data_IF_871637366348
#
_entry.id   IF_871637366348
#
_cell.length_a   1.000
_cell.length_b   1.000
_cell.length_c   1.000
_cell.angle_alpha   90.00
_cell.angle_beta   90.00
_cell.angle_gamma   90.00
#
_symmetry.space_group_name_H-M   'P 1'
#
loop_
_entity.id
_entity.type
_entity.pdbx_description
1 polymer ?
#
# COMPACT_ATOMS: atom_id res chain seq x y z
N UNK A 1 -3.62 -2.54 -10.07
CA UNK A 1 -4.11 -0.89 -10.33
C UNK A 1 -4.97 -0.19 -9.23
N UNK A 2 -6.16 -0.92 -9.46
CA UNK A 2 -7.81 -0.44 -8.80
C UNK A 2 -7.48 0.09 -7.23
N UNK A 3 -6.49 -1.24 -6.47
CA UNK A 3 -6.68 -1.00 -5.35
C UNK A 3 -5.32 0.28 -4.82
N UNK A 4 -4.61 0.49 -5.31
CA UNK A 4 -3.28 1.39 -5.46
C UNK A 4 -4.32 3.03 -5.54
N UNK A 5 -5.03 2.76 -6.63
CA UNK A 5 -5.39 4.24 -6.82
C UNK A 5 -6.65 4.40 -5.90
N UNK A 6 -7.40 4.08 -4.89
CA UNK A 6 -8.07 4.21 -3.98
C UNK A 6 -7.39 4.36 -3.20
N UNK A 7 -5.82 3.67 -2.43
CA UNK A 7 -4.73 4.25 -1.61
C UNK A 7 -4.52 5.56 -1.67
N UNK A 8 -4.46 5.86 -2.84
CA UNK A 8 -4.02 7.44 -3.13
C UNK A 8 -4.76 8.39 -2.92
N UNK A 9 -6.64 8.19 -2.96
CA UNK A 9 -7.51 8.70 -3.43
C UNK A 9 -7.85 9.24 -1.45
N UNK A 10 -7.15 7.68 -0.44
CA UNK A 10 -7.70 8.13 0.66
C UNK A 10 -6.88 8.80 1.40
N UNK A 11 -5.40 8.18 0.73
CA UNK A 11 -4.07 9.14 1.67
C UNK A 11 -4.33 10.77 1.35
N UNK A 12 -4.87 11.16 0.38
CA UNK A 12 -5.52 12.74 0.13
C UNK A 12 -6.53 13.14 0.69
N UNK A 13 -7.22 12.33 1.09
CA UNK A 13 -8.17 12.20 1.87
C UNK A 13 -7.77 12.67 2.89
N UNK A 14 -7.34 11.83 4.05
CA UNK A 14 -6.66 12.13 5.10
C UNK A 14 -5.35 13.67 5.24
N UNK A 15 -5.54 14.11 3.94
CA UNK A 15 -4.66 15.12 3.96
C UNK A 15 -5.00 16.40 3.40
N UNK A 16 -6.60 16.78 3.02
CA UNK A 16 -6.88 17.63 2.60
C UNK A 16 -8.71 17.79 3.11
N UNK A 17 -9.21 16.55 3.94
CA UNK A 17 -10.78 16.27 4.08
C UNK A 17 -11.04 15.25 5.47
N UNK A 18 -10.11 16.25 6.50
CA UNK A 18 -9.69 15.68 7.79
C UNK A 18 -11.19 16.68 8.94
N UNK A 19 -11.55 17.39 8.40
CA UNK A 19 -12.14 18.45 9.18
C UNK A 19 -12.98 17.61 10.63
N UNK A 20 -13.98 17.23 9.69
CA UNK A 20 -14.65 16.23 10.87
C UNK A 20 -14.49 14.68 11.40
N UNK A 21 -15.03 14.36 12.00
CA UNK A 21 -14.90 12.60 12.40
C UNK A 21 -15.62 11.83 11.37
N UNK A 22 -16.26 11.71 10.90
CA UNK A 22 -17.07 11.13 9.60
C UNK A 22 -16.31 11.54 8.43
N UNK A 23 -15.22 12.06 8.05
CA UNK A 23 -14.69 12.05 6.81
C UNK A 23 -13.42 11.04 7.23
N UNK A 24 -12.92 11.17 8.41
CA UNK A 24 -12.29 10.21 8.46
C UNK A 24 -12.45 8.89 8.59
N UNK A 25 -13.07 8.98 9.13
CA UNK A 25 -14.41 7.10 8.85
C UNK A 25 -14.65 6.70 7.29
N UNK A 26 -15.03 7.64 6.60
CA UNK A 26 -15.02 7.63 5.32
C UNK A 26 -14.18 7.28 4.82
N UNK A 27 -13.07 7.76 5.23
CA UNK A 27 -11.76 7.96 4.63
C UNK A 27 -11.04 6.72 4.46
N UNK A 28 -10.79 5.96 6.09
CA UNK A 28 -10.42 5.12 6.78
C UNK A 28 -11.29 3.85 5.73
N UNK A 29 -12.42 3.71 5.47
CA UNK A 29 -12.89 2.68 4.64
C UNK A 29 -12.73 2.36 3.44
N UNK A 30 -12.48 3.60 2.41
CA UNK A 30 -12.11 3.93 1.45
C UNK A 30 -10.84 3.13 1.34
N UNK A 31 -9.58 3.35 2.51
CA UNK A 31 -8.29 3.31 2.50
C UNK A 31 -8.54 1.25 2.33
N UNK A 32 -9.34 0.68 3.06
CA UNK A 32 -9.44 -0.47 3.66
C UNK A 32 -10.06 -1.38 2.71
N UNK A 33 -10.90 -0.56 1.94
CA UNK A 33 -11.27 -1.19 0.76
C UNK A 33 -9.89 -1.13 -0.44
N UNK A 34 -9.71 -0.27 -0.29
CA UNK A 34 -7.75 0.21 -1.62
C UNK A 34 -7.13 -1.30 -1.31
N UNK A 35 -7.01 -1.35 0.07
CA UNK A 35 -5.75 -2.39 0.91
C UNK A 35 -6.44 -3.55 0.92
N UNK A 36 -7.87 -3.78 0.79
CA UNK A 36 -8.32 -5.32 0.11
C UNK A 36 -8.32 -5.92 -0.95
N UNK A 37 -8.58 -5.38 -2.01
CA UNK A 37 -8.57 -5.18 -3.44
C UNK A 37 -6.94 -5.19 -3.56
N UNK A 38 -6.15 -4.47 -3.38
CA UNK A 38 -4.16 -4.87 -3.50
C UNK A 38 -4.14 -6.28 -2.82
N UNK A 39 -4.67 -6.42 -1.93
CA UNK A 39 -4.01 -7.60 -1.05
C UNK A 39 -4.68 -9.23 -2.12
N UNK A 40 -5.88 -9.08 -2.37
CA UNK A 40 -6.46 -9.82 -2.93
C UNK A 40 -5.58 -10.21 -4.34
N UNK A 41 -5.95 -9.07 -4.97
CA UNK A 41 -5.13 -9.05 -6.64
C UNK A 41 -3.21 -9.87 -6.33
N UNK A 42 -2.67 -9.52 -4.79
CA UNK A 42 -1.36 -10.08 -4.88
C UNK A 42 -1.55 -11.73 -4.66
N UNK A 43 -2.41 -11.61 -3.84
CA UNK A 43 -2.24 -13.43 -3.62
C UNK A 43 -3.28 -14.12 -4.92
N UNK A 44 -3.51 -13.77 -5.78
CA UNK A 44 -4.16 -14.13 -6.77
C UNK A 44 -2.76 -14.07 -7.76
N UNK A 45 -2.11 -12.70 -7.72
CA UNK A 45 -1.10 -13.03 -8.77
C UNK A 45 -0.04 -14.20 -8.19
N UNK A 46 0.51 -14.32 -6.74
CA UNK A 46 1.64 -15.37 -6.22
C UNK A 46 0.97 -16.79 -6.57
N UNK A 47 -0.19 -17.06 -6.44
CA UNK A 47 -0.94 -18.56 -6.47
C UNK A 47 -0.88 -18.83 -7.90
N UNK A 48 -0.72 -18.11 -8.91
CA UNK A 48 -1.26 -18.28 -10.22
C UNK A 48 0.48 -18.01 -11.06
N UNK A 49 1.38 -17.56 -10.49
CA UNK A 49 2.70 -16.89 -10.84
C UNK A 49 4.02 -17.92 -10.33
N UNK A 50 3.71 -18.78 -9.83
CA UNK A 50 4.62 -19.43 -9.10
C UNK A 50 4.01 -21.26 -9.10
N UNK A 51 5.22 -22.06 -9.22
CA UNK A 51 4.54 -23.48 -9.30
C UNK A 51 3.79 -23.67 -7.38
N UNK A 52 3.19 -24.81 -6.85
CA UNK A 52 2.17 -24.80 -6.04
C UNK A 52 3.41 -25.07 -4.67
N UNK A 53 4.14 -26.00 -5.23
CA UNK A 53 5.40 -26.29 -3.82
C UNK A 53 6.24 -24.93 -3.75
N UNK A 54 5.83 -23.97 -4.18
CA UNK A 54 6.77 -22.64 -3.96
C UNK A 54 5.97 -21.53 -3.60
N UNK A 55 4.62 -21.76 -3.73
CA UNK A 55 3.58 -20.79 -3.51
C UNK A 55 3.80 -20.32 -2.08
N UNK A 56 4.45 -20.83 -0.65
CA UNK A 56 4.68 -20.58 0.24
C UNK A 56 5.80 -20.26 0.86
N UNK A 57 7.04 -20.00 -0.53
CA UNK A 57 8.03 -19.32 -0.09
C UNK A 57 8.17 -17.85 -1.07
N UNK A 58 6.98 -17.96 -2.31
CA UNK A 58 6.62 -16.70 -2.61
C UNK A 58 5.82 -15.60 -2.08
N UNK A 59 4.96 -16.17 -1.17
CA UNK A 59 3.89 -15.58 0.06
C UNK A 59 4.73 -15.24 0.83
N UNK A 60 5.77 -15.86 1.70
CA UNK A 60 6.33 -15.25 2.69
C UNK A 60 7.19 -14.37 2.49
N UNK A 61 8.24 -14.53 1.38
CA UNK A 61 8.96 -13.00 0.22
C UNK A 61 7.97 -12.06 -0.21
N UNK A 62 6.44 -11.94 -0.10
CA UNK A 62 5.59 -10.83 -0.19
C UNK A 62 5.53 -10.49 1.27
N UNK A 63 5.53 -11.38 2.34
CA UNK A 63 4.90 -11.15 3.36
C UNK A 63 6.51 -9.98 3.98
N UNK A 64 7.12 -10.39 3.81
CA UNK A 64 8.44 -9.96 4.05
C UNK A 64 8.66 -8.19 3.32
N UNK A 65 7.96 -8.55 2.70
CA UNK A 65 8.47 -6.92 1.59
C UNK A 65 7.25 -5.97 2.11
N UNK A 66 6.23 -6.72 2.41
CA UNK A 66 5.36 -5.62 2.91
C UNK A 66 5.68 -5.56 3.96
N UNK A 67 5.88 -6.30 5.42
CA UNK A 67 6.91 -5.74 6.69
C UNK A 67 8.09 -4.98 6.58
N UNK A 68 8.75 -4.58 5.57
CA UNK A 68 9.63 -3.74 5.19
C UNK A 68 9.17 -2.98 4.91
N UNK A 69 8.37 -2.84 3.87
CA UNK A 69 7.45 -1.97 3.62
C UNK A 69 6.82 -0.65 5.11
N UNK A 70 5.86 -1.49 5.65
CA UNK A 70 5.41 -1.35 6.33
C UNK A 70 6.14 -0.35 7.36
N UNK A 71 7.33 -1.15 8.05
CA UNK A 71 8.27 -0.57 9.05
C UNK A 71 8.80 1.09 8.16
N UNK A 72 9.54 0.96 7.26
CA UNK A 72 9.53 2.10 7.16
C UNK A 72 8.75 3.13 6.38
N UNK A 73 7.55 2.79 6.02
CA UNK A 73 6.49 3.90 5.79
C UNK A 73 6.30 4.66 7.14
N UNK A 74 5.99 3.51 8.62
CA UNK A 74 5.97 3.93 9.62
C UNK A 74 6.73 5.26 10.14
N UNK A 75 8.04 4.70 10.27
CA UNK A 75 9.41 5.34 10.60
C UNK A 75 9.26 6.82 9.72
N UNK A 76 8.98 6.57 8.30
CA UNK A 76 8.51 8.05 7.44
C UNK A 76 7.64 9.00 8.27
N UNK A 77 6.32 8.16 8.63
CA UNK A 77 5.12 9.23 8.95
C UNK A 77 5.66 9.59 10.30
N UNK A 78 6.63 8.90 11.08
CA UNK A 78 6.84 9.51 12.16
C UNK A 78 7.72 10.56 12.53
N UNK A 79 8.40 10.27 11.24
CA UNK A 79 9.51 11.76 11.09
C UNK A 79 9.23 12.68 10.86
N UNK A 80 8.06 12.58 9.82
CA UNK A 80 7.11 13.63 9.26
C UNK A 80 6.37 14.60 10.21
N UNK A 81 5.61 13.52 10.70
CA UNK A 81 4.64 14.18 11.64
C UNK A 81 5.30 15.11 13.06
N UNK A 82 7.14 14.23 13.17
CA UNK A 82 7.46 15.20 14.55
C UNK A 82 8.32 15.72 14.52
N UNK A 83 8.72 15.85 13.18
CA UNK A 83 9.68 17.03 12.72
C UNK A 83 9.50 18.55 13.56
N UNK A 84 8.04 18.57 13.39
CA UNK A 84 7.77 20.24 14.37
C UNK A 84 6.42 20.14 15.57
N UNK A 85 7.11 20.47 16.48
CA UNK A 85 6.00 20.23 17.69
C UNK A 85 5.86 21.67 17.99
N UNK A 86 4.14 21.85 18.53
CA UNK A 86 3.14 23.02 19.12
C UNK A 86 4.61 23.31 20.40
N UNK A 87 3.87 23.90 20.91
CA UNK A 87 4.36 24.83 22.38
C UNK A 87 4.13 23.88 23.80
N UNK A 88 2.98 23.09 23.52
CA UNK A 88 2.20 21.63 24.22
C UNK A 88 3.32 20.31 23.96
N UNK A 89 4.38 20.59 23.18
CA UNK A 89 4.89 19.09 22.80
C UNK A 89 4.20 18.21 21.85
N UNK A 90 2.33 18.37 21.31
CA UNK A 90 2.07 17.56 20.42
C UNK A 90 2.40 18.32 18.76
N UNK A 91 2.23 17.20 17.71
CA UNK A 91 3.04 17.46 16.41
C UNK A 91 1.81 18.28 15.86
N UNK A 92 2.18 19.23 14.97
CA UNK A 92 1.62 20.41 14.52
C UNK A 92 0.66 19.43 13.84
N UNK A 93 -0.81 20.11 13.14
CA UNK A 93 -1.39 19.47 11.94
C UNK A 93 -0.97 19.53 11.03
N UNK A 94 0.08 20.62 10.51
CA UNK A 94 0.73 20.47 9.09
C UNK A 94 1.38 19.01 8.67
N UNK A 95 2.52 18.49 9.92
CA UNK A 95 2.83 16.84 9.96
C UNK A 95 2.25 15.84 9.20
N UNK A 96 0.23 16.09 9.50
CA UNK A 96 -0.18 15.02 9.58
C UNK A 96 -0.72 15.30 8.03
N UNK A 97 -0.97 16.46 7.85
CA UNK A 97 -1.26 16.73 6.09
C UNK A 97 0.14 16.56 5.41
N UNK A 98 1.24 16.81 5.56
CA UNK A 98 2.78 16.68 5.00
C UNK A 98 2.52 15.09 4.72
N UNK A 99 2.25 14.06 5.85
CA UNK A 99 2.73 12.51 6.35
C UNK A 99 2.16 12.27 5.02
N UNK A 100 0.19 12.48 4.97
CA UNK A 100 -0.43 11.89 3.83
C UNK A 100 -0.34 12.38 2.85
N UNK A 101 -0.03 13.42 2.34
CA UNK A 101 0.34 13.85 0.88
C UNK A 101 1.40 12.63 0.24
N UNK A 102 2.26 12.95 0.92
CA UNK A 102 3.58 12.04 0.75
C UNK A 102 3.36 10.42 0.12
N UNK A 103 2.27 10.21 1.12
CA UNK A 103 1.90 9.14 1.05
C UNK A 103 0.60 8.72 -0.06
N UNK A 104 0.29 10.07 -0.54
CA UNK A 104 -0.32 10.05 -1.66
C UNK A 104 -0.05 9.84 -2.68
N UNK A 105 0.95 11.20 -2.77
CA UNK A 105 2.41 10.53 -3.76
C UNK A 105 2.94 9.29 -4.25
N UNK A 106 3.46 8.66 -3.34
CA UNK A 106 4.23 7.39 -3.06
C UNK A 106 3.01 6.08 -3.82
N UNK A 107 1.67 6.41 -3.27
CA UNK A 107 0.94 5.62 -3.76
C UNK A 107 0.50 5.52 -5.15
N UNK A 108 -0.22 6.91 -5.62
CA UNK A 108 -0.23 7.50 -7.24
C UNK A 108 1.04 7.09 -7.88
N UNK A 109 2.89 7.09 -7.92
CA UNK A 109 3.41 6.41 -8.10
C UNK A 109 3.71 5.06 -8.29
N UNK A 110 3.12 4.50 -7.81
CA UNK A 110 3.15 3.06 -7.40
C UNK A 110 1.74 2.72 -8.49
N UNK A 111 0.54 3.10 -8.32
CA UNK A 111 -0.61 3.40 -9.33
C UNK A 111 0.34 3.40 -11.50
N UNK A 112 0.64 4.00 -11.60
CA UNK A 112 1.52 4.45 -12.81
C UNK A 112 2.60 3.61 -12.71
N UNK A 113 3.51 2.86 -11.91
CA UNK A 113 4.68 1.69 -12.33
C UNK A 113 3.27 0.41 -12.28
N UNK A 114 2.58 0.27 -11.66
CA UNK A 114 1.61 -0.80 -11.78
C UNK A 114 1.01 -1.06 -13.59
N UNK A 115 0.42 0.24 -13.96
CA UNK A 115 -0.28 0.77 -15.25
C UNK A 115 1.15 0.57 -16.55
N UNK A 116 2.49 0.91 -16.24
CA UNK A 116 3.73 0.87 -17.32
C UNK A 116 4.30 -0.54 -17.18
N UNK A 117 4.29 -1.43 -16.26
CA UNK A 117 4.13 -2.90 -16.26
C UNK A 117 3.88 -3.67 -17.35
N UNK A 118 4.32 -4.45 -18.07
CA UNK A 118 3.78 -5.37 -19.04
C UNK A 118 2.91 -6.17 -18.27
N UNK A 119 2.21 -6.72 -18.32
CA UNK A 119 1.39 -8.27 -18.27
C UNK A 119 1.99 -8.73 -18.78
N UNK A 120 3.41 -9.74 -17.87
CA UNK A 120 4.12 -10.98 -17.94
C UNK A 120 2.73 -11.50 -17.26
N UNK A 121 2.28 -12.61 -18.68
CA UNK A 121 1.78 -13.60 -18.19
C UNK A 121 2.87 -14.73 -18.06
N UNK A 122 3.28 -14.93 -16.69
CA UNK A 122 3.81 -16.22 -16.21
C UNK A 122 3.52 -17.25 -17.05
N UNK A 123 4.76 -17.98 -18.07
CA UNK A 123 4.74 -18.87 -18.67
C UNK A 123 4.07 -19.87 -17.93
N UNK A 124 2.81 -20.75 -17.97
CA UNK A 124 2.48 -22.23 -17.54
C UNK A 124 3.86 -23.13 -17.38
N UNK A 125 4.85 -22.97 -16.37
CA UNK A 125 5.65 -23.59 -15.52
C UNK A 125 5.09 -25.52 -16.15
N UNK A 126 5.54 -25.64 -17.23
CA UNK A 126 5.03 -27.48 -17.73
C UNK A 126 5.64 -28.06 -16.64
N UNK A 127 5.09 -28.55 -15.34
CA UNK A 127 5.69 -29.92 -14.49
C UNK A 127 5.86 -30.82 -15.38
N UNK A 128 7.11 -31.12 -15.64
CA UNK A 128 7.24 -32.35 -16.32
C UNK A 128 6.33 -33.72 -15.40
N UNK A 129 5.65 -34.36 -16.43
CA UNK A 129 5.35 -35.80 -16.23
C UNK A 129 6.01 -36.56 -15.94
N UNK A 130 5.66 -37.11 -14.69
CA UNK A 130 6.50 -38.25 -13.94
C UNK A 130 6.53 -39.25 -14.35
N UNK A 131 7.17 -39.91 -14.88
CA UNK A 131 7.70 -41.34 -15.62
C UNK A 131 7.35 -42.50 -14.83
#
# INVERSE_FOLDING_TARGET
>A
SMGAALVAVACAGFAFFHQDVWQLTLTSAIFGLGLGLAYSTMTNLIVQGVPPTQTGTATGMNANIRTIGGAMGTTIMTAIVTAHRQPDGFPLEQGFVTGFATFAVVALLAFFVTRLLPESRSPAIAVPAKA
#
